data_IF_171031104933
#
_entry.id   IF_171031104933
#
_cell.length_a   1.000
_cell.length_b   1.000
_cell.length_c   1.000
_cell.angle_alpha   90.00
_cell.angle_beta   90.00
_cell.angle_gamma   90.00
#
_symmetry.space_group_name_H-M   'P 1'
#
loop_
_entity.id
_entity.type
_entity.pdbx_description
1 polymer ?
#
# COMPACT_ATOMS: atom_id res chain seq x y z
N UNK A 1 -1.23 11.56 -15.77
CA UNK A 1 -0.05 11.79 -15.02
C UNK A 1 0.21 10.65 -14.14
N UNK A 2 1.10 10.50 -13.90
CA UNK A 2 2.52 9.71 -13.08
C UNK A 2 3.36 10.36 -12.95
N UNK A 3 4.25 9.67 -11.87
CA UNK A 3 5.74 10.80 -11.68
C UNK A 3 6.68 10.99 -13.00
N UNK A 4 6.28 9.99 -13.73
CA UNK A 4 7.35 10.47 -15.26
C UNK A 4 6.90 11.60 -16.16
N UNK A 5 5.66 11.89 -15.87
CA UNK A 5 4.75 13.34 -16.29
C UNK A 5 4.94 14.39 -16.02
N UNK A 6 5.09 13.92 -14.45
CA UNK A 6 5.11 15.40 -13.66
C UNK A 6 6.84 15.87 -13.84
N UNK A 7 7.77 15.00 -13.96
CA UNK A 7 9.35 15.40 -13.93
C UNK A 7 9.37 15.92 -15.57
N UNK A 8 8.78 15.48 -16.49
CA UNK A 8 8.93 15.86 -17.60
C UNK A 8 8.51 17.75 -17.56
N UNK A 9 7.08 17.81 -16.96
CA UNK A 9 6.87 19.30 -16.44
C UNK A 9 7.75 20.37 -15.48
N UNK A 10 8.78 19.31 -15.50
CA UNK A 10 9.75 20.21 -14.35
C UNK A 10 9.81 20.10 -12.90
N UNK A 11 9.04 19.25 -12.06
CA UNK A 11 8.79 18.48 -10.98
C UNK A 11 9.92 17.84 -10.73
N UNK A 12 11.03 18.05 -9.16
CA UNK A 12 12.10 17.14 -8.81
C UNK A 12 11.25 16.09 -7.86
N UNK A 13 11.71 14.83 -7.96
CA UNK A 13 11.57 14.00 -7.36
C UNK A 13 12.78 13.34 -6.99
N UNK A 14 12.48 12.85 -5.27
CA UNK A 14 13.54 12.49 -4.59
C UNK A 14 13.15 11.02 -3.85
N UNK A 15 13.58 10.14 -4.51
CA UNK A 15 12.97 8.33 -4.09
C UNK A 15 14.14 8.10 -2.58
N UNK A 16 13.76 7.12 -1.79
CA UNK A 16 14.80 7.24 -0.51
C UNK A 16 14.93 8.03 0.40
N UNK A 17 14.30 9.14 0.17
CA UNK A 17 14.13 10.45 1.07
C UNK A 17 12.96 9.95 1.85
N UNK A 18 13.16 9.84 3.01
CA UNK A 18 12.47 10.26 4.43
C UNK A 18 12.46 11.48 4.86
N UNK A 19 10.60 11.79 4.84
CA UNK A 19 10.38 12.72 6.02
C UNK A 19 10.66 12.52 7.33
N UNK A 20 11.43 12.99 8.07
CA UNK A 20 11.69 13.01 9.51
C UNK A 20 11.13 14.39 10.13
N UNK A 21 10.66 15.11 9.56
CA UNK A 21 10.05 16.08 10.82
C UNK A 21 9.37 17.41 9.45
N UNK A 22 8.46 18.49 10.09
CA UNK A 22 8.40 19.63 9.54
C UNK A 22 9.13 20.57 10.17
N UNK A 23 9.47 21.78 9.55
CA UNK A 23 9.83 22.99 9.56
C UNK A 23 8.61 24.04 9.79
N UNK A 24 8.31 24.63 11.00
CA UNK A 24 7.28 25.20 11.09
C UNK A 24 7.93 26.67 12.26
N UNK A 25 7.03 28.17 11.61
CA UNK A 25 7.20 29.11 11.90
C UNK A 25 5.61 29.24 12.71
N UNK A 26 5.59 29.37 13.94
CA UNK A 26 4.38 29.05 14.81
C UNK A 26 3.43 28.18 14.02
N UNK A 27 2.75 28.09 13.89
CA UNK A 27 1.41 27.30 13.19
C UNK A 27 1.47 27.22 11.39
N UNK A 28 2.78 28.30 10.98
CA UNK A 28 2.70 27.80 9.44
C UNK A 28 3.85 26.74 9.17
N UNK A 29 3.50 25.97 8.36
CA UNK A 29 4.46 24.60 8.19
C UNK A 29 5.14 25.68 6.89
N UNK A 30 6.79 25.33 6.29
CA UNK A 30 7.44 26.45 5.64
C UNK A 30 8.38 25.48 4.96
N UNK A 31 8.47 23.99 5.24
CA UNK A 31 9.16 23.14 4.78
C UNK A 31 9.38 21.48 5.26
N UNK A 32 9.82 20.91 5.04
CA UNK A 32 10.45 19.41 5.59
C UNK A 32 12.01 19.17 6.10
N UNK A 33 12.02 18.44 7.08
CA UNK A 33 13.43 18.01 6.98
C UNK A 33 13.56 16.24 6.60
N UNK A 34 14.36 15.83 5.75
CA UNK A 34 14.57 14.82 4.89
C UNK A 34 15.58 14.42 5.47
N UNK A 35 15.43 12.52 5.19
CA UNK A 35 17.23 11.71 5.43
C UNK A 35 17.52 10.62 4.06
N UNK A 36 18.13 11.68 3.40
CA UNK A 36 18.58 11.27 2.37
C UNK A 36 19.04 9.05 2.28
N UNK A 37 18.39 8.41 2.54
CA UNK A 37 18.69 7.15 2.78
C UNK A 37 20.01 6.56 1.83
N UNK A 38 20.42 6.87 0.84
CA UNK A 38 21.11 6.98 -0.63
C UNK A 38 22.79 7.58 -0.04
N UNK A 39 22.83 8.71 0.23
CA UNK A 39 24.09 9.27 0.53
C UNK A 39 23.80 9.41 2.24
N UNK A 40 23.47 9.43 2.93
CA UNK A 40 23.28 9.12 4.60
C UNK A 40 23.05 10.43 5.17
N UNK A 41 22.30 11.42 4.75
CA UNK A 41 22.71 13.20 5.32
C UNK A 41 21.11 13.48 5.08
N UNK A 42 21.28 14.10 6.47
CA UNK A 42 19.85 15.08 6.16
C UNK A 42 19.68 16.23 5.15
N UNK A 43 18.80 16.62 5.47
CA UNK A 43 18.38 18.12 4.36
C UNK A 43 17.85 18.61 4.64
N UNK A 44 16.74 19.96 4.27
CA UNK A 44 15.98 20.57 4.63
C UNK A 44 15.59 21.07 3.56
N UNK A 45 14.09 20.94 2.98
CA UNK A 45 13.65 21.84 1.90
C UNK A 45 12.75 22.29 2.41
N UNK A 46 12.73 23.81 1.81
CA UNK A 46 11.84 24.77 1.96
C UNK A 46 10.58 24.70 0.95
N UNK A 47 9.65 25.18 1.27
CA UNK A 47 8.17 25.38 0.38
C UNK A 47 7.23 26.38 1.10
N UNK A 48 6.49 26.64 0.37
CA UNK A 48 5.13 27.73 0.50
C UNK A 48 4.30 26.90 1.11
N UNK A 49 3.47 25.81 0.40
CA UNK A 49 3.14 24.93 0.89
C UNK A 49 3.57 23.18 1.22
N UNK A 50 2.88 22.61 1.73
CA UNK A 50 3.84 21.25 2.36
C UNK A 50 2.63 20.27 2.43
N UNK A 51 2.11 19.36 1.60
CA UNK A 51 0.85 18.08 0.83
C UNK A 51 1.25 17.25 1.83
N UNK A 52 0.87 16.71 2.85
CA UNK A 52 1.00 15.45 3.37
C UNK A 52 -0.37 14.55 2.99
N UNK A 53 0.59 13.47 1.52
CA UNK A 53 0.24 12.35 1.02
C UNK A 53 0.75 11.08 1.59
N UNK A 54 1.21 10.75 2.24
CA UNK A 54 1.82 10.09 2.75
C UNK A 54 0.67 8.15 2.94
N UNK A 55 0.04 8.50 2.57
CA UNK A 55 -1.02 7.16 2.63
C UNK A 55 -1.16 6.94 4.45
N UNK A 56 -0.88 5.55 4.77
CA UNK A 56 -1.26 5.18 6.16
C UNK A 56 -0.27 5.49 6.91
N UNK A 57 1.24 6.33 6.65
CA UNK A 57 2.00 7.19 7.23
C UNK A 57 1.78 8.05 7.68
N UNK A 58 0.77 8.54 6.88
CA UNK A 58 0.35 10.26 7.46
C UNK A 58 -0.16 10.31 8.81
N UNK A 59 -0.18 9.58 9.76
CA UNK A 59 -0.55 9.70 10.89
C UNK A 59 0.47 10.25 11.23
N UNK A 60 1.78 9.66 10.94
CA UNK A 60 2.93 9.68 11.40
C UNK A 60 3.28 11.66 11.07
N UNK A 61 3.57 11.63 10.08
CA UNK A 61 3.60 12.91 9.22
C UNK A 61 2.84 13.87 10.37
N UNK A 62 1.41 13.89 10.41
CA UNK A 62 0.60 14.62 11.13
C UNK A 62 1.28 15.24 12.85
N UNK A 63 2.13 14.02 13.40
CA UNK A 63 2.22 14.46 14.25
C UNK A 63 3.78 15.12 14.39
N UNK A 64 4.47 15.48 14.13
CA UNK A 64 5.18 16.28 13.19
C UNK A 64 4.40 18.41 13.46
N UNK A 65 3.45 17.72 13.00
CA UNK A 65 2.71 19.61 13.23
C UNK A 65 2.29 19.57 14.85
N UNK A 66 2.44 18.94 15.59
CA UNK A 66 1.10 18.43 17.27
C UNK A 66 -0.16 18.03 17.06
N UNK A 67 -0.49 17.66 15.70
CA UNK A 67 -1.78 16.78 15.02
C UNK A 67 -1.79 14.98 15.48
N UNK A 68 -3.11 15.13 16.09
CA UNK A 68 -3.41 13.79 16.29
C UNK A 68 -4.13 13.10 14.89
N UNK A 69 -3.95 12.46 13.96
CA UNK A 69 -4.87 11.67 12.93
C UNK A 69 -4.80 10.18 13.68
N UNK A 70 -6.01 9.28 13.91
CA UNK A 70 -5.77 7.83 14.26
C UNK A 70 -6.18 7.16 13.20
N UNK A 71 -5.31 6.23 12.44
CA UNK A 71 -5.29 5.01 10.93
C UNK A 71 -5.79 3.93 11.42
N UNK A 72 -6.68 3.28 11.13
CA UNK A 72 -7.11 2.12 11.30
C UNK A 72 -6.70 1.10 9.87
N UNK A 73 -5.42 0.61 10.47
CA UNK A 73 -5.18 -0.07 8.91
C UNK A 73 -5.63 -1.36 8.55
N UNK A 74 -5.66 -1.95 7.60
CA UNK A 74 -6.55 -3.04 7.36
C UNK A 74 -5.28 -3.93 6.10
N UNK A 75 -4.98 -4.98 6.72
CA UNK A 75 -3.93 -5.46 5.35
C UNK A 75 -4.69 -6.90 4.41
N UNK A 76 -4.23 -6.58 3.27
CA UNK A 76 -4.82 -7.48 2.40
C UNK A 76 -3.80 -8.11 1.67
N UNK A 77 -3.73 -9.51 1.44
CA UNK A 77 -3.38 -10.16 0.89
C UNK A 77 -3.69 -11.01 -0.65
N UNK A 78 -2.87 -11.37 -1.37
CA UNK A 78 -2.88 -11.57 -2.93
C UNK A 78 -2.55 -13.21 -2.94
N UNK A 79 -2.75 -13.75 -3.76
CA UNK A 79 -2.59 -15.21 -4.05
C UNK A 79 -2.14 -15.29 -5.77
N UNK A 80 -1.18 -15.39 -6.06
CA UNK A 80 -0.64 -15.70 -7.67
C UNK A 80 -0.48 -17.53 -7.63
N UNK A 81 -1.09 -17.59 -8.54
CA UNK A 81 -1.14 -19.19 -9.03
C UNK A 81 -0.66 -19.36 -10.55
N UNK A 82 0.75 -20.18 -10.61
CA UNK A 82 1.71 -20.34 -11.62
C UNK A 82 0.98 -20.39 -13.02
N UNK A 83 -0.46 -20.82 -13.19
CA UNK A 83 -0.64 -21.65 -14.20
C UNK A 83 -2.22 -20.60 -14.26
N UNK A 84 -2.71 -20.15 -15.59
CA UNK A 84 -4.02 -19.51 -15.87
C UNK A 84 -5.50 -20.62 -15.38
N UNK A 85 -6.52 -20.45 -14.56
CA UNK A 85 -7.69 -21.29 -14.55
C UNK A 85 -8.67 -20.25 -14.87
N UNK A 86 -8.69 -18.88 -15.38
CA UNK A 86 -9.67 -18.30 -16.04
C UNK A 86 -9.46 -17.62 -17.16
N UNK A 87 -10.40 -16.99 -18.42
CA UNK A 87 -9.84 -16.43 -19.27
C UNK A 87 -10.43 -15.17 -19.18
N UNK A 88 -11.41 -14.63 -18.12
CA UNK A 88 -12.02 -13.46 -18.00
C UNK A 88 -12.19 -12.94 -16.25
N UNK A 89 -12.60 -12.19 -16.02
CA UNK A 89 -12.22 -11.77 -14.59
C UNK A 89 -13.67 -12.28 -13.97
N UNK A 90 -13.67 -12.73 -12.71
CA UNK A 90 -14.92 -13.89 -12.00
C UNK A 90 -14.88 -12.90 -10.57
N UNK A 91 -16.32 -12.18 -10.42
CA UNK A 91 -16.72 -11.87 -9.03
C UNK A 91 -17.80 -12.23 -8.58
N UNK A 92 -17.48 -13.03 -6.96
CA UNK A 92 -18.73 -13.21 -6.07
C UNK A 92 -19.80 -12.59 -6.43
N UNK A 93 -20.04 -11.51 -6.67
CA UNK A 93 -21.30 -10.44 -6.89
C UNK A 93 -22.07 -10.66 -5.45
N UNK A 94 -21.06 -10.73 -4.48
CA UNK A 94 -21.93 -10.86 -3.19
C UNK A 94 -21.35 -9.76 -2.19
N UNK A 95 -22.06 -9.34 -1.14
CA UNK A 95 -20.87 -8.60 0.05
C UNK A 95 -19.39 -8.38 0.18
N UNK A 96 -18.83 -7.81 -0.19
CA UNK A 96 -17.23 -7.89 -0.32
C UNK A 96 -17.07 -8.54 1.17
N UNK A 97 -15.92 -9.60 1.09
CA UNK A 97 -15.09 -10.52 1.83
C UNK A 97 -13.62 -11.10 0.89
N UNK A 98 -13.47 -11.98 2.00
CA UNK A 98 -11.96 -12.28 1.48
C UNK A 98 -12.59 -13.53 -0.14
N UNK A 99 -11.68 -13.08 -1.01
CA UNK A 99 -11.39 -13.69 -2.14
C UNK A 99 -12.52 -13.84 -2.96
N UNK A 100 -12.98 -12.86 -3.05
CA UNK A 100 -14.10 -12.18 -3.86
C UNK A 100 -13.82 -12.26 -5.17
N UNK A 101 -12.31 -11.62 -5.99
CA UNK A 101 -11.93 -11.96 -7.06
C UNK A 101 -11.08 -12.43 -7.67
N UNK A 102 -11.09 -13.09 -8.97
CA UNK A 102 -10.03 -13.94 -9.51
C UNK A 102 -9.49 -13.57 -11.04
N UNK A 103 -8.25 -12.86 -11.22
CA UNK A 103 -7.91 -12.21 -12.41
C UNK A 103 -7.32 -12.95 -12.65
N UNK A 104 -7.34 -12.63 -14.25
CA UNK A 104 -6.59 -13.32 -15.03
C UNK A 104 -5.00 -12.56 -15.64
N UNK A 105 -4.08 -13.25 -15.45
CA UNK A 105 -3.15 -12.43 -16.27
C UNK A 105 -2.32 -13.36 -17.57
N UNK A 106 -1.25 -13.03 -17.67
CA UNK A 106 -0.87 -13.73 -19.47
C UNK A 106 -0.79 -15.24 -19.59
N UNK A 107 0.00 -15.66 -18.13
CA UNK A 107 0.00 -16.67 -17.70
C UNK A 107 -0.41 -17.78 -16.63
N UNK A 108 -0.79 -16.71 -16.08
CA UNK A 108 -1.26 -16.65 -13.96
C UNK A 108 -2.65 -16.42 -13.80
N UNK A 109 -2.87 -16.92 -12.80
CA UNK A 109 -4.17 -16.15 -12.34
C UNK A 109 -4.06 -15.81 -10.90
N UNK A 110 -4.78 -15.04 -10.27
CA UNK A 110 -4.50 -13.92 -9.56
C UNK A 110 -6.14 -14.13 -8.64
N UNK A 111 -6.19 -14.56 -7.45
CA UNK A 111 -6.96 -14.42 -6.46
C UNK A 111 -6.55 -13.69 -5.44
N UNK A 112 -7.97 -12.37 -4.92
CA UNK A 112 -7.59 -11.93 -3.71
C UNK A 112 -9.13 -11.15 -3.38
N UNK A 113 -9.19 -10.24 -2.04
CA UNK A 113 -8.16 -10.30 -1.42
C UNK A 113 -8.13 -10.57 -0.17
N UNK A 114 -7.16 -10.91 0.77
CA UNK A 114 -7.98 -11.42 2.10
C UNK A 114 -8.45 -9.58 2.48
N UNK A 115 -9.04 -9.34 3.76
CA UNK A 115 -9.13 -8.30 4.87
C UNK A 115 -8.74 -8.65 6.28
N UNK A 116 -7.51 -7.79 6.98
CA UNK A 116 -7.45 -8.28 8.52
C UNK A 116 -7.11 -6.78 8.69
N UNK A 117 -7.61 -6.35 10.04
CA UNK A 117 -7.28 -5.03 10.73
C UNK A 117 -5.66 -6.08 11.66
N UNK A 118 -4.51 -4.77 11.26
CA UNK A 118 -3.52 -4.86 12.10
C UNK A 118 -3.20 -3.43 13.02
N UNK A 119 -2.80 -3.76 13.92
CA UNK A 119 -1.81 -2.63 14.95
C UNK A 119 -1.22 -1.72 14.19
N UNK A 120 -1.50 -0.20 14.63
CA UNK A 120 -0.52 0.51 13.41
C UNK A 120 0.88 0.52 13.66
N UNK A 121 1.79 0.01 14.70
CA UNK A 121 2.80 -0.30 14.41
C UNK A 121 2.87 -1.30 13.77
N UNK A 122 2.14 -2.04 12.92
CA UNK A 122 3.00 -3.14 12.31
C UNK A 122 3.01 -2.94 10.69
N UNK A 123 2.40 -1.70 10.02
CA UNK A 123 2.21 -1.38 9.25
C UNK A 123 3.12 -1.58 8.16
N UNK A 124 4.70 -1.38 8.53
CA UNK A 124 5.99 -1.88 8.03
C UNK A 124 6.60 -3.20 7.42
N UNK A 125 5.69 -4.37 8.59
CA UNK A 125 5.71 -5.66 8.44
C UNK A 125 4.60 -6.35 8.06
N UNK A 126 4.36 -5.97 6.52
CA UNK A 126 2.99 -6.49 5.87
C UNK A 126 3.57 -7.92 5.42
N UNK A 127 4.40 -8.85 6.13
CA UNK A 127 3.81 -10.22 5.33
C UNK A 127 3.15 -10.93 5.25
N UNK A 128 2.86 -11.75 3.93
CA UNK A 128 1.56 -12.75 3.97
C UNK A 128 2.14 -13.92 5.30
N UNK A 129 1.19 -14.74 5.93
CA UNK A 129 0.77 -15.66 6.76
C UNK A 129 0.16 -16.91 5.77
N UNK A 130 0.66 -17.80 5.81
CA UNK A 130 0.00 -19.21 5.37
C UNK A 130 -1.57 -19.36 5.62
N UNK A 131 -1.75 -18.92 7.37
CA UNK A 131 -3.51 -19.07 7.34
C UNK A 131 -4.10 -18.10 5.95
N UNK A 132 -3.10 -16.79 5.66
CA UNK A 132 -3.86 -15.73 4.47
C UNK A 132 -3.71 -16.35 3.09
N UNK A 133 -3.20 -17.76 3.08
CA UNK A 133 -2.94 -18.58 1.90
C UNK A 133 -3.58 -19.25 1.56
N UNK A 134 -4.37 -19.90 3.02
CA UNK A 134 -5.14 -21.01 3.13
C UNK A 134 -6.80 -20.29 2.97
N UNK A 135 -6.70 -19.19 3.68
CA UNK A 135 -8.16 -18.47 3.18
C UNK A 135 -8.14 -18.16 1.89
N UNK A 136 -7.45 -17.75 1.23
CA UNK A 136 -7.43 -17.37 -0.41
C UNK A 136 -7.76 -18.60 -1.09
N UNK A 137 -7.21 -19.90 -0.82
CA UNK A 137 -7.12 -21.20 -1.34
C UNK A 137 -8.78 -21.78 -1.10
N UNK A 138 -9.26 -21.46 0.34
CA UNK A 138 -10.71 -22.21 0.53
C UNK A 138 -11.72 -21.46 0.13
N UNK A 139 -11.36 -20.20 0.20
CA UNK A 139 -12.67 -19.03 -0.58
C UNK A 139 -12.84 -19.08 -1.80
N UNK A 140 -11.55 -19.47 -2.70
CA UNK A 140 -11.35 -19.35 -4.18
C UNK A 140 -11.77 -20.10 -4.77
N UNK A 141 -11.77 -21.64 -3.58
CA UNK A 141 -12.18 -22.77 -4.44
C UNK A 141 -13.70 -22.70 -4.60
N UNK A 142 -14.68 -22.05 -3.66
CA UNK A 142 -16.10 -21.28 -4.06
C UNK A 142 -16.41 -20.48 -5.10
N UNK A 143 -15.03 -19.90 -5.65
CA UNK A 143 -15.40 -19.21 -6.75
C UNK A 143 -15.06 -20.03 -8.35
N UNK A 144 -13.56 -20.90 -8.15
CA UNK A 144 -13.25 -21.76 -9.11
C UNK A 144 -12.85 -22.95 -8.37
N UNK A 145 -13.63 -23.98 -8.39
CA UNK A 145 -13.23 -25.25 -7.78
C UNK A 145 -12.15 -26.12 -8.49
N UNK A 146 -11.76 -25.67 -9.28
CA UNK A 146 -10.29 -26.46 -9.88
C UNK A 146 -9.07 -25.80 -8.75
N UNK A 147 -9.87 -24.87 -8.40
CA UNK A 147 -8.20 -23.82 -6.91
C UNK A 147 -8.17 -25.21 -6.11
N UNK A 148 -9.15 -25.90 -5.45
CA UNK A 148 -8.27 -27.29 -4.95
C UNK A 148 -7.83 -28.52 -5.22
N UNK A 149 -7.55 -28.38 -6.83
CA UNK A 149 -7.07 -29.30 -7.13
C UNK A 149 -5.40 -28.92 -7.18
N UNK A 150 -5.35 -27.79 -7.51
CA UNK A 150 -3.93 -27.35 -7.81
C UNK A 150 -3.02 -26.82 -7.35
N UNK A 151 -2.48 -27.93 -6.16
CA UNK A 151 -1.22 -27.94 -5.89
C UNK A 151 0.08 -28.92 -6.27
#
# INVERSE_FOLDING_TARGET
>A
ANMLDAREHGAQILTGCEVTGLLRQGDRVCGVQVYDRQLHQARTLYAGVVVNAAGIWGQRIAEYADLRITMFPAKGSLLILDHRINNLVINRCRKPADADILVPGDTISLIGTTSMHIPYDDIDDNRVTTAEVDTLLREGEKLAPVMGRTR
#
